data_IF_184170727118
#
_entry.id   IF_184170727118
#
_cell.length_a   1.000
_cell.length_b   1.000
_cell.length_c   1.000
_cell.angle_alpha   90.00
_cell.angle_beta   90.00
_cell.angle_gamma   90.00
#
_symmetry.space_group_name_H-M   'P 1'
#
loop_
_entity.id
_entity.type
_entity.pdbx_description
1 polymer ?
#
# COMPACT_ATOMS: atom_id res chain seq x y z
N UNK A 1 -2.45 -33.79 -14.52
CA UNK A 1 -1.87 -32.02 -14.92
C UNK A 1 -3.51 -31.32 -14.68
N UNK A 2 -3.28 -30.56 -14.09
CA UNK A 2 -4.59 -29.27 -13.63
C UNK A 2 -4.52 -28.49 -14.93
N UNK A 3 -5.82 -28.39 -15.27
CA UNK A 3 -5.76 -27.52 -16.46
C UNK A 3 -6.71 -26.16 -16.25
N UNK A 4 -6.02 -25.15 -16.20
CA UNK A 4 -6.82 -23.50 -15.23
C UNK A 4 -7.88 -23.50 -16.56
N UNK A 5 -9.22 -23.61 -15.77
CA UNK A 5 -10.43 -23.37 -17.17
C UNK A 5 -10.94 -22.03 -17.34
N UNK A 6 -9.73 -21.25 -17.04
CA UNK A 6 -10.19 -19.62 -17.44
C UNK A 6 -9.25 -19.35 -18.48
N UNK A 7 -9.98 -18.43 -19.98
CA UNK A 7 -8.75 -18.34 -20.93
C UNK A 7 -8.93 -16.91 -20.44
N UNK A 8 -7.58 -16.55 -20.82
CA UNK A 8 -7.27 -15.32 -21.43
C UNK A 8 -7.95 -14.38 -22.36
N UNK A 9 -8.71 -13.11 -22.35
CA UNK A 9 -9.56 -12.33 -22.67
C UNK A 9 -8.58 -11.59 -23.46
N UNK A 10 -8.66 -11.22 -25.50
CA UNK A 10 -8.01 -9.85 -26.14
C UNK A 10 -9.01 -8.99 -25.12
N UNK A 11 -8.55 -7.93 -25.80
CA UNK A 11 -9.35 -6.38 -24.98
C UNK A 11 -10.49 -6.28 -25.53
N UNK A 12 -10.89 -6.39 -26.81
CA UNK A 12 -12.16 -6.75 -28.04
C UNK A 12 -13.24 -7.86 -26.71
N UNK A 13 -12.36 -8.75 -26.97
CA UNK A 13 -13.23 -9.61 -25.76
C UNK A 13 -13.98 -9.41 -24.32
N UNK A 14 -13.26 -8.44 -23.84
CA UNK A 14 -13.51 -8.10 -22.40
C UNK A 14 -14.13 -6.48 -22.95
N UNK A 15 -13.99 -5.70 -24.19
CA UNK A 15 -14.83 -4.77 -24.08
C UNK A 15 -16.57 -5.20 -24.55
N UNK A 16 -16.32 -6.63 -25.27
CA UNK A 16 -17.57 -7.35 -25.59
C UNK A 16 -18.48 -7.94 -24.50
N UNK A 17 -17.41 -8.27 -23.01
CA UNK A 17 -18.30 -9.20 -22.15
C UNK A 17 -18.89 -7.98 -21.71
N UNK A 18 -18.61 -6.56 -21.42
CA UNK A 18 -18.94 -5.52 -20.31
C UNK A 18 -20.52 -5.31 -21.07
N UNK A 19 -20.47 -5.29 -22.52
CA UNK A 19 -21.87 -5.28 -23.58
C UNK A 19 -22.86 -6.28 -23.17
N UNK A 20 -22.10 -7.85 -23.18
CA UNK A 20 -22.86 -8.63 -23.07
C UNK A 20 -23.47 -8.90 -22.14
N UNK A 21 -23.46 -8.43 -20.92
CA UNK A 21 -23.46 -8.22 -19.57
C UNK A 21 -24.34 -6.75 -19.32
N UNK A 22 -24.58 -5.93 -20.51
CA UNK A 22 -25.42 -5.07 -20.08
C UNK A 22 -25.20 -4.21 -19.39
N UNK A 23 -23.71 -3.39 -19.97
CA UNK A 23 -23.43 -2.17 -19.30
C UNK A 23 -23.53 -1.51 -20.75
N UNK A 24 -23.80 -0.42 -20.60
CA UNK A 24 -23.92 0.71 -21.77
C UNK A 24 -22.67 1.80 -21.82
N UNK A 25 -21.77 1.29 -23.02
CA UNK A 25 -20.58 2.13 -23.85
C UNK A 25 -20.92 2.64 -24.85
N UNK A 26 -20.29 4.02 -24.19
CA UNK A 26 -20.48 5.23 -25.62
C UNK A 26 -19.88 5.34 -26.62
N UNK A 27 -18.19 4.65 -26.26
CA UNK A 27 -17.56 4.56 -27.11
C UNK A 27 -16.37 3.54 -26.95
N UNK A 28 -16.49 2.12 -28.24
CA UNK A 28 -15.48 1.51 -27.82
C UNK A 28 -14.06 1.72 -27.45
N UNK A 29 -13.29 2.78 -27.99
CA UNK A 29 -12.01 2.91 -28.57
C UNK A 29 -11.27 3.80 -27.17
N UNK A 30 -13.01 4.21 -26.23
CA UNK A 30 -12.06 5.15 -25.08
C UNK A 30 -12.18 4.06 -24.58
N UNK A 31 -13.07 2.77 -24.48
CA UNK A 31 -13.10 1.80 -23.07
C UNK A 31 -11.74 0.79 -23.71
N UNK A 32 -11.07 1.05 -24.54
CA UNK A 32 -10.05 -0.31 -25.07
C UNK A 32 -8.97 0.66 -24.56
N UNK A 33 -8.79 2.13 -24.73
CA UNK A 33 -7.81 2.91 -23.99
C UNK A 33 -7.52 2.61 -22.49
N UNK A 34 -8.82 2.54 -22.04
CA UNK A 34 -8.91 2.48 -20.20
C UNK A 34 -8.38 1.09 -20.06
N UNK A 35 -9.17 0.48 -20.50
CA UNK A 35 -8.51 -1.34 -20.59
C UNK A 35 -7.33 -1.52 -20.86
N UNK A 36 -6.45 -0.70 -21.63
CA UNK A 36 -5.07 -1.16 -21.85
C UNK A 36 -4.11 -0.12 -20.74
N UNK A 37 -4.66 0.68 -20.01
CA UNK A 37 -4.10 1.31 -19.25
C UNK A 37 -4.14 0.77 -17.64
N UNK A 38 -5.80 0.29 -17.20
CA UNK A 38 -6.09 0.61 -15.73
C UNK A 38 -6.82 -1.35 -15.79
N UNK A 39 -6.86 -1.60 -16.52
CA UNK A 39 -6.89 -3.34 -16.60
C UNK A 39 -8.80 -3.66 -16.49
N UNK A 40 -8.79 -5.09 -17.02
CA UNK A 40 -9.96 -5.43 -17.13
C UNK A 40 -10.31 -5.57 -15.68
N UNK A 41 -9.67 -6.30 -14.73
CA UNK A 41 -10.23 -6.90 -13.43
C UNK A 41 -10.09 -6.02 -12.46
N UNK A 42 -9.53 -4.77 -12.55
CA UNK A 42 -9.31 -3.93 -11.60
C UNK A 42 -10.67 -2.92 -12.16
N UNK A 43 -11.03 -2.75 -12.94
CA UNK A 43 -12.46 -2.48 -13.19
C UNK A 43 -13.54 -3.06 -13.13
N UNK A 44 -13.53 -4.24 -13.65
CA UNK A 44 -14.94 -4.82 -13.05
C UNK A 44 -14.77 -4.99 -11.26
N UNK A 45 -13.54 -4.99 -10.39
CA UNK A 45 -13.87 -4.55 -8.80
C UNK A 45 -14.81 -3.68 -8.67
N UNK A 46 -14.26 -2.35 -9.24
CA UNK A 46 -15.27 -1.00 -8.96
C UNK A 46 -16.84 -1.01 -9.99
N UNK A 47 -16.73 -2.13 -10.67
CA UNK A 47 -18.27 -2.18 -11.08
C UNK A 47 -19.10 -3.51 -10.18
N UNK A 48 -18.68 -4.21 -9.71
CA UNK A 48 -19.09 -5.45 -8.94
C UNK A 48 -20.30 -5.03 -8.24
N UNK A 49 -20.24 -3.87 -7.50
CA UNK A 49 -21.38 -3.25 -6.78
C UNK A 49 -23.18 -3.50 -7.67
N UNK A 50 -22.75 -3.50 -8.56
CA UNK A 50 -23.75 -2.96 -9.75
C UNK A 50 -23.97 -4.42 -10.62
N UNK A 51 -23.40 -4.93 -10.21
CA UNK A 51 -23.45 -6.66 -11.17
C UNK A 51 -23.91 -8.22 -10.30
N UNK A 52 -25.25 -8.59 -10.96
CA UNK A 52 -25.97 -9.27 -10.57
C UNK A 52 -25.36 -10.94 -10.70
N UNK A 53 -24.68 -11.51 -9.66
CA UNK A 53 -24.09 -12.85 -10.24
C UNK A 53 -25.26 -13.90 -10.81
N UNK A 54 -26.65 -13.76 -10.41
CA UNK A 54 -27.67 -15.05 -10.38
C UNK A 54 -27.88 -14.81 -11.91
N UNK A 55 -28.03 -13.54 -13.02
CA UNK A 55 -28.38 -12.88 -13.84
C UNK A 55 -27.42 -13.03 -14.92
N UNK A 56 -25.98 -12.59 -14.34
CA UNK A 56 -24.56 -12.36 -14.98
C UNK A 56 -25.02 -10.83 -15.72
N UNK A 57 -25.72 -10.08 -14.95
CA UNK A 57 -25.74 -8.88 -16.06
C UNK A 57 -25.53 -7.57 -14.96
N UNK A 58 -25.50 -6.77 -15.34
CA UNK A 58 -25.73 -5.63 -14.99
C UNK A 58 -27.02 -5.08 -14.47
N UNK A 59 -27.14 -3.82 -13.43
CA UNK A 59 -28.31 -3.13 -13.59
C UNK A 59 -28.61 -2.66 -14.73
N UNK A 60 -29.94 -2.32 -14.78
CA UNK A 60 -29.85 -1.34 -16.20
C UNK A 60 -29.63 0.25 -15.84
N UNK A 61 -29.23 0.39 -16.74
CA UNK A 61 -28.64 1.89 -17.01
C UNK A 61 -27.17 1.93 -16.46
N UNK A 62 -26.66 1.29 -15.83
CA UNK A 62 -24.93 0.63 -15.51
C UNK A 62 -24.28 1.40 -17.00
N UNK A 63 -23.56 2.75 -16.98
CA UNK A 63 -22.57 2.86 -18.07
C UNK A 63 -21.19 2.94 -17.34
N UNK A 64 -20.41 2.31 -18.46
CA UNK A 64 -19.21 2.31 -18.26
C UNK A 64 -18.39 3.46 -17.35
N UNK A 65 -18.59 4.74 -18.22
CA UNK A 65 -18.36 6.32 -17.65
C UNK A 65 -18.08 6.24 -16.39
N UNK A 66 -19.30 5.97 -15.64
CA UNK A 66 -19.69 6.03 -14.32
C UNK A 66 -18.78 5.40 -12.99
N UNK A 67 -18.22 4.15 -13.86
CA UNK A 67 -17.15 2.98 -13.34
C UNK A 67 -15.71 3.91 -13.32
N UNK A 68 -15.66 4.70 -14.46
CA UNK A 68 -14.46 5.40 -14.49
C UNK A 68 -14.50 6.92 -13.73
N UNK A 69 -15.52 7.35 -13.44
CA UNK A 69 -15.42 8.23 -12.28
C UNK A 69 -15.48 7.81 -11.02
N UNK A 70 -16.13 6.72 -11.09
CA UNK A 70 -15.61 5.87 -9.28
C UNK A 70 -14.10 5.85 -9.29
N UNK A 71 -13.91 5.04 -10.45
CA UNK A 71 -12.34 5.03 -10.30
C UNK A 71 -11.49 6.11 -9.35
N UNK A 72 -11.63 7.59 -10.89
CA UNK A 72 -10.99 8.57 -10.54
C UNK A 72 -11.12 9.29 -9.28
N UNK A 73 -12.15 8.98 -8.75
CA UNK A 73 -12.67 9.50 -7.31
C UNK A 73 -11.49 8.62 -6.52
N UNK A 74 -12.02 7.41 -6.34
CA UNK A 74 -10.55 6.54 -5.44
C UNK A 74 -9.56 7.09 -5.50
N UNK A 75 -8.73 6.75 -6.97
CA UNK A 75 -7.51 7.61 -6.61
C UNK A 75 -7.39 8.81 -6.23
N UNK A 76 -8.31 9.83 -6.38
CA UNK A 76 -7.80 10.95 -5.84
C UNK A 76 -8.25 10.85 -4.32
N UNK A 77 -8.75 10.38 -3.78
CA UNK A 77 -9.37 10.05 -2.14
C UNK A 77 -7.99 9.24 -1.63
N UNK A 78 -7.45 8.03 -2.11
CA UNK A 78 -6.02 7.28 -2.31
C UNK A 78 -5.22 8.59 -2.07
N UNK A 79 -5.04 9.28 -2.94
CA UNK A 79 -3.80 10.10 -3.10
C UNK A 79 -3.65 11.34 -1.97
N UNK A 80 -5.12 11.63 -1.50
CA UNK A 80 -5.57 12.62 -0.47
C UNK A 80 -4.81 12.04 1.12
N UNK A 81 -5.45 10.89 1.23
CA UNK A 81 -5.04 10.24 2.33
C UNK A 81 -4.09 9.85 2.38
N UNK A 82 -3.12 9.44 1.90
CA UNK A 82 -1.81 8.96 1.74
C UNK A 82 -0.83 10.08 1.82
N UNK A 83 -0.97 11.48 1.39
CA UNK A 83 -0.23 12.50 1.79
C UNK A 83 -0.72 12.94 3.07
N UNK A 84 -2.14 12.54 3.99
CA UNK A 84 -2.47 12.87 5.26
C UNK A 84 -1.52 11.70 6.29
N UNK A 85 -1.56 10.32 5.64
CA UNK A 85 -0.92 9.76 6.51
C UNK A 85 0.48 9.85 6.32
N UNK A 86 1.29 10.23 5.59
CA UNK A 86 2.81 10.61 5.60
C UNK A 86 2.83 11.51 6.37
N UNK A 87 2.38 12.93 6.71
CA UNK A 87 2.17 13.93 7.49
C UNK A 87 2.12 13.51 9.13
N UNK A 88 0.94 12.48 9.69
CA UNK A 88 1.00 12.18 10.83
C UNK A 88 2.29 10.93 11.05
N UNK A 89 2.39 10.08 10.67
CA UNK A 89 3.51 9.06 10.89
C UNK A 89 5.08 10.38 11.16
N UNK A 90 5.53 11.01 10.15
CA UNK A 90 6.38 11.64 10.44
C UNK A 90 6.09 12.14 12.20
N UNK A 91 4.82 12.85 12.50
CA UNK A 91 4.50 13.51 13.99
C UNK A 91 4.78 12.16 14.61
N UNK A 92 4.17 11.27 14.42
CA UNK A 92 4.21 9.79 15.33
C UNK A 92 5.69 9.98 15.32
N UNK A 93 6.46 9.86 14.82
CA UNK A 93 8.22 9.16 14.99
C UNK A 93 8.48 10.63 15.72
N UNK A 94 8.19 11.81 15.99
CA UNK A 94 9.20 12.65 16.35
C UNK A 94 8.42 12.08 18.02
N UNK A 95 7.21 12.20 17.75
CA UNK A 95 6.31 12.42 19.22
C UNK A 95 6.83 10.56 19.77
N UNK A 96 7.21 9.67 19.46
CA UNK A 96 7.65 9.00 19.73
C UNK A 96 9.11 8.74 20.48
N UNK A 97 10.18 9.01 19.51
CA UNK A 97 11.20 9.32 19.75
C UNK A 97 11.63 10.07 21.18
N UNK A 98 10.74 11.17 21.11
CA UNK A 98 10.51 12.51 22.75
C UNK A 98 10.05 11.76 23.89
N UNK A 99 9.14 10.31 23.73
CA UNK A 99 8.89 9.78 24.75
C UNK A 99 9.85 9.02 25.00
N UNK A 100 10.51 8.35 24.09
CA UNK A 100 11.45 7.35 24.86
C UNK A 100 12.79 8.35 25.18
N UNK A 101 13.05 9.55 24.74
CA UNK A 101 14.22 9.95 25.09
C UNK A 101 14.13 10.64 26.41
N UNK A 102 12.80 11.02 27.39
CA UNK A 102 12.26 11.21 28.65
C UNK A 102 12.39 10.09 29.96
N UNK A 103 13.27 8.29 29.14
CA UNK A 103 14.02 7.65 30.19
C UNK A 103 15.66 7.49 29.52
N UNK A 104 15.95 8.74 28.92
CA UNK A 104 17.48 9.51 29.05
C UNK A 104 18.61 9.04 28.21
N UNK A 105 18.64 7.82 27.69
CA UNK A 105 19.23 7.32 26.87
C UNK A 105 19.60 7.19 25.54
N UNK A 106 20.24 7.48 24.21
CA UNK A 106 20.02 7.69 23.05
C UNK A 106 19.87 6.12 22.57
N UNK A 107 20.12 5.15 23.64
CA UNK A 107 20.28 3.92 22.91
C UNK A 107 19.03 2.70 23.83
N UNK A 108 17.96 4.09 24.24
CA UNK A 108 16.65 3.64 25.39
C UNK A 108 16.12 2.03 24.62
N UNK A 109 16.15 2.17 23.63
CA UNK A 109 15.38 0.38 23.08
C UNK A 109 16.26 -0.50 23.50
N UNK A 110 17.41 -0.45 23.93
CA UNK A 110 18.19 -1.64 24.21
C UNK A 110 17.87 -1.99 25.70
N UNK A 111 17.38 -1.12 26.70
CA UNK A 111 16.83 -1.39 27.79
C UNK A 111 15.63 -2.05 27.89
N UNK A 112 15.48 -3.18 27.97
CA UNK A 112 14.30 -3.79 28.33
C UNK A 112 13.25 -3.45 29.05
N UNK A 113 14.27 -3.15 30.43
CA UNK A 113 13.14 -2.79 31.37
C UNK A 113 12.36 -1.95 31.43
N UNK A 114 12.07 -0.83 30.65
CA UNK A 114 11.39 0.24 30.53
C UNK A 114 10.03 -0.15 29.46
N UNK A 115 9.98 -1.69 29.14
CA UNK A 115 9.16 -1.96 28.54
C UNK A 115 8.27 -3.29 29.26
N UNK A 116 7.36 -2.87 29.84
CA UNK A 116 5.87 -3.59 30.00
C UNK A 116 5.76 -5.16 29.71
N UNK A 117 5.63 -5.82 28.72
CA UNK A 117 5.58 -6.50 27.75
C UNK A 117 7.02 -7.15 27.30
N UNK A 118 7.44 -8.16 28.03
CA UNK A 118 8.74 -8.85 27.66
C UNK A 118 8.70 -9.82 26.29
N UNK A 119 7.67 -10.35 26.08
CA UNK A 119 8.02 -11.03 24.91
C UNK A 119 7.65 -10.01 23.70
N UNK A 120 6.69 -9.46 23.48
CA UNK A 120 6.55 -8.16 22.95
C UNK A 120 7.57 -7.39 22.23
N UNK A 121 8.04 -6.94 23.69
CA UNK A 121 9.53 -5.96 23.17
C UNK A 121 10.67 -7.15 22.21
N UNK A 122 10.96 -8.66 22.42
CA UNK A 122 11.69 -9.48 21.77
C UNK A 122 10.73 -9.66 20.74
N UNK A 123 10.34 -9.40 20.52
CA UNK A 123 9.33 -9.72 18.73
C UNK A 123 9.91 -8.74 18.54
N UNK A 124 9.51 -7.54 18.90
CA UNK A 124 10.19 -6.08 18.25
C UNK A 124 11.17 -5.91 18.05
N UNK A 125 11.86 -5.78 18.48
CA UNK A 125 13.88 -6.00 18.62
C UNK A 125 14.28 -7.12 17.55
N UNK A 126 13.73 -8.22 17.31
CA UNK A 126 14.17 -8.65 16.08
C UNK A 126 13.79 -8.04 14.80
N UNK A 127 12.86 -7.63 14.75
CA UNK A 127 11.91 -6.87 13.72
C UNK A 127 13.49 -5.68 13.44
N UNK A 128 13.59 -4.69 14.63
CA UNK A 128 14.00 -3.83 14.52
C UNK A 128 15.77 -4.16 14.16
N UNK A 129 16.49 -5.09 13.99
CA UNK A 129 17.74 -5.44 14.42
C UNK A 129 17.92 -6.01 12.77
N UNK A 130 16.38 -6.63 12.00
CA UNK A 130 16.62 -7.34 11.16
C UNK A 130 16.44 -6.03 9.74
N UNK A 131 16.07 -5.11 9.97
CA UNK A 131 15.75 -3.71 10.01
C UNK A 131 16.73 -2.67 9.38
N UNK A 132 17.91 -2.65 11.06
CA UNK A 132 18.81 -1.82 11.16
C UNK A 132 20.11 -2.97 9.77
N UNK A 133 20.27 -4.19 9.95
CA UNK A 133 21.08 -5.31 9.46
C UNK A 133 20.95 -4.99 7.94
N UNK A 134 19.57 -4.77 7.24
CA UNK A 134 19.40 -4.71 5.64
C UNK A 134 19.39 -3.14 5.01
N UNK A 135 19.57 -1.89 6.08
CA UNK A 135 19.59 -0.74 6.24
C UNK A 135 20.98 -0.34 5.45
N UNK A 136 20.43 0.77 4.34
CA UNK A 136 21.55 1.11 3.28
C UNK A 136 21.70 2.77 3.63
N UNK A 137 20.95 3.26 4.85
CA UNK A 137 21.18 4.46 5.12
C UNK A 137 22.38 5.12 5.50
N UNK A 138 22.80 6.02 4.83
CA UNK A 138 24.03 6.67 5.40
C UNK A 138 24.68 7.11 7.02
N UNK A 139 23.51 7.39 7.72
CA UNK A 139 23.56 7.54 8.98
C UNK A 139 23.16 6.23 9.75
N UNK A 140 22.85 5.15 9.55
CA UNK A 140 22.98 3.53 9.76
C UNK A 140 24.12 3.39 9.47
N UNK A 141 25.10 3.24 8.35
CA UNK A 141 26.33 3.15 7.83
C UNK A 141 27.54 4.15 8.98
N UNK A 142 27.12 4.99 8.84
CA UNK A 142 27.98 5.95 10.40
C UNK A 142 27.77 5.31 11.52
N UNK A 143 26.89 4.86 11.86
CA UNK A 143 27.19 4.36 13.25
C UNK A 143 28.00 3.08 13.33
N UNK A 144 27.70 2.17 12.26
CA UNK A 144 28.50 1.14 12.18
C UNK A 144 30.02 1.75 12.15
N UNK A 145 29.86 2.36 11.35
CA UNK A 145 31.92 2.51 11.31
C UNK A 145 32.37 3.34 12.07
N UNK A 146 31.93 4.02 12.82
CA UNK A 146 32.25 5.15 13.88
C UNK A 146 31.78 5.14 15.18
N UNK A 147 30.59 4.06 15.52
CA UNK A 147 30.08 3.98 16.76
C UNK A 147 29.58 2.88 17.00
N UNK A 148 30.59 1.90 16.92
CA UNK A 148 30.58 0.13 17.50
C UNK A 148 29.43 -0.29 17.00
N UNK A 149 28.44 0.13 15.73
CA UNK A 149 27.06 -0.30 15.40
C UNK A 149 25.93 0.30 16.21
N UNK A 150 26.30 0.63 17.46
CA UNK A 150 24.94 0.92 18.30
C UNK A 150 24.62 2.19 17.39
N UNK A 151 22.79 1.84 17.61
CA UNK A 151 22.16 2.51 16.81
C UNK A 151 20.90 3.09 17.60
N UNK A 152 21.12 4.92 17.35
CA UNK A 152 20.07 5.25 18.42
C UNK A 152 19.38 5.37 18.28
N UNK A 153 17.80 5.80 19.02
CA UNK A 153 16.66 5.41 18.71
C UNK A 153 16.12 6.59 17.98
N UNK A 154 16.56 7.80 17.90
CA UNK A 154 15.87 8.28 16.62
C UNK A 154 16.46 7.83 15.19
N UNK A 155 18.02 7.41 14.95
CA UNK A 155 17.92 6.68 13.67
C UNK A 155 17.14 5.14 13.43
N UNK A 156 16.64 4.66 14.24
CA UNK A 156 15.82 3.48 13.99
C UNK A 156 14.55 3.56 13.93
N UNK A 157 14.06 5.18 14.00
CA UNK A 157 12.73 5.54 13.39
C UNK A 157 12.65 6.27 11.94
N UNK A 158 13.95 6.21 11.61
CA UNK A 158 13.81 6.46 10.07
C UNK A 158 13.30 5.28 9.35
N UNK A 159 14.58 4.23 10.03
CA UNK A 159 14.96 3.06 8.93
C UNK A 159 13.84 1.90 8.76
N UNK A 160 12.52 1.65 9.69
CA UNK A 160 11.43 1.28 10.09
C UNK A 160 10.21 1.77 9.16
N UNK A 161 10.38 2.56 8.47
CA UNK A 161 9.78 3.28 7.91
C UNK A 161 9.56 3.82 6.55
N UNK A 162 10.97 2.61 5.89
CA UNK A 162 11.10 3.40 4.39
C UNK A 162 10.95 2.14 3.65
N UNK A 163 10.18 1.08 3.99
CA UNK A 163 9.44 -0.09 3.74
C UNK A 163 7.83 0.18 3.07
N UNK A 164 7.42 1.27 2.91
CA UNK A 164 6.17 1.83 2.70
C UNK A 164 6.58 2.90 1.77
N UNK A 165 7.59 3.83 1.46
CA UNK A 165 8.14 4.80 0.53
C UNK A 165 8.60 4.05 -0.86
N UNK A 166 9.17 3.05 -1.03
CA UNK A 166 9.28 2.41 -1.78
C UNK A 166 7.89 2.04 -2.67
N UNK A 167 7.23 1.71 -2.27
CA UNK A 167 5.25 1.56 -3.05
C UNK A 167 5.56 2.89 -3.74
N UNK A 168 5.65 3.99 -3.19
CA UNK A 168 5.48 5.72 -3.61
C UNK A 168 6.43 5.67 -4.79
N UNK A 169 7.42 5.35 -5.10
CA UNK A 169 7.83 5.40 -6.03
C UNK A 169 7.89 4.46 -7.56
N UNK A 170 7.05 3.56 -7.60
CA UNK A 170 5.98 2.76 -8.37
C UNK A 170 5.45 3.47 -9.45
#
# INVERSE_FOLDING_TARGET
MYQYPKQILTIEQQVQSYVDAGMEITSYEDVEKVLKTIGFYRLRGYSFHLYDNTTKKYVAGTKFKDIIKLYQFDQELSALIFSMISKIEVALRVRLVEALLIHGEPLVLQDSSIFKEKKLYWQNMSTVASEIARSNDVFIKHNFDNHDGEVPVWAVSYTHLRAHETLSDL
#
